data_IF_881363964203
#
_entry.id   IF_881363964203
#
_cell.length_a   1.000
_cell.length_b   1.000
_cell.length_c   1.000
_cell.angle_alpha   90.00
_cell.angle_beta   90.00
_cell.angle_gamma   90.00
#
_symmetry.space_group_name_H-M   'P 1'
#
loop_
_entity.id
_entity.type
_entity.pdbx_description
1 polymer ?
#
# COMPACT_ATOMS: atom_id res chain seq x y z
N UNK A 1 -10.48 31.23 -11.93
CA UNK A 1 -9.57 29.99 -11.26
C UNK A 1 -10.18 29.17 -10.65
N UNK A 2 -10.83 27.45 -11.20
CA UNK A 2 -11.11 26.76 -10.17
C UNK A 2 -9.89 25.60 -9.38
N UNK A 3 -10.04 25.98 -8.31
CA UNK A 3 -9.24 24.85 -7.13
C UNK A 3 -9.33 23.49 -7.87
N UNK A 4 -8.43 23.31 -7.78
CA UNK A 4 -8.42 21.62 -7.91
C UNK A 4 -7.98 21.02 -6.83
N UNK A 5 -8.44 19.58 -6.53
CA UNK A 5 -9.07 18.77 -5.43
C UNK A 5 -8.31 17.75 -5.82
N UNK A 6 -7.73 16.92 -4.76
CA UNK A 6 -7.28 15.26 -4.56
C UNK A 6 -8.32 14.45 -3.59
N UNK A 7 -8.40 13.73 -4.28
CA UNK A 7 -9.27 12.76 -3.22
C UNK A 7 -8.48 11.46 -3.08
N UNK A 8 -8.44 11.41 -1.81
CA UNK A 8 -7.91 10.40 -0.94
C UNK A 8 -8.59 9.50 -0.21
N UNK A 9 -8.42 8.06 -0.06
CA UNK A 9 -9.32 7.06 -0.04
C UNK A 9 -7.68 6.09 0.99
N UNK A 10 -7.42 6.18 2.15
CA UNK A 10 -5.82 5.40 2.92
C UNK A 10 -7.02 4.32 3.62
N UNK A 11 -5.79 3.38 3.37
CA UNK A 11 -5.62 2.68 4.23
C UNK A 11 -7.04 1.57 3.70
N UNK A 12 -7.28 1.67 2.95
CA UNK A 12 -7.83 -0.01 2.17
C UNK A 12 -7.52 -1.51 2.84
N UNK A 13 -8.27 -2.17 3.02
CA UNK A 13 -7.56 -3.51 2.85
C UNK A 13 -7.68 -3.70 1.46
N UNK A 14 -7.25 -5.20 1.30
CA UNK A 14 -6.95 -5.90 -0.03
C UNK A 14 -6.63 -7.16 -0.05
N UNK A 15 -6.24 -7.53 1.40
CA UNK A 15 -6.21 -8.81 1.82
C UNK A 15 -6.28 -8.92 3.70
N UNK A 16 -6.90 -10.52 3.55
CA UNK A 16 -6.72 -10.72 4.51
C UNK A 16 -5.29 -10.31 6.15
N UNK A 17 -4.96 -9.78 7.13
CA UNK A 17 -4.09 -9.59 8.15
C UNK A 17 -3.38 -10.99 8.06
N UNK A 18 -2.25 -11.11 7.53
CA UNK A 18 -1.45 -11.84 7.09
C UNK A 18 -0.28 -12.41 8.51
N UNK A 19 -0.97 -12.91 9.68
CA UNK A 19 -0.61 -13.19 11.08
C UNK A 19 -0.97 -14.64 11.45
N UNK A 20 -0.29 -15.05 12.46
CA UNK A 20 -0.93 -16.31 12.70
C UNK A 20 -0.48 -17.39 11.64
N UNK A 21 -1.65 -18.18 11.20
CA UNK A 21 -1.13 -19.32 10.38
C UNK A 21 -1.23 -18.65 8.46
N UNK A 22 -1.35 -17.44 8.63
CA UNK A 22 -1.57 -16.19 7.37
C UNK A 22 -0.37 -16.14 6.91
N UNK A 23 1.02 -16.16 7.94
CA UNK A 23 2.16 -15.29 8.30
C UNK A 23 3.00 -15.78 6.69
N UNK A 24 3.09 -16.67 6.85
CA UNK A 24 3.67 -17.56 5.32
C UNK A 24 2.99 -18.17 4.42
N UNK A 25 1.63 -17.78 4.42
CA UNK A 25 0.90 -18.22 2.81
C UNK A 25 0.56 -17.24 2.18
N UNK A 26 -0.10 -17.24 0.94
CA UNK A 26 -0.55 -16.51 -0.17
C UNK A 26 -1.48 -15.91 1.02
N UNK A 27 -1.34 -14.50 0.06
CA UNK A 27 -2.69 -13.46 1.15
C UNK A 27 -4.23 -13.93 0.84
N UNK A 28 -4.92 -13.76 1.51
CA UNK A 28 -5.97 -14.49 1.63
C UNK A 28 -7.17 -13.10 0.89
N UNK A 29 -7.60 -13.13 0.18
CA UNK A 29 -8.37 -12.09 -0.93
C UNK A 29 -9.46 -12.39 -0.30
N UNK A 30 -10.46 -13.32 -0.13
CA UNK A 30 -11.89 -13.39 0.00
C UNK A 30 -11.84 -14.33 1.19
N UNK A 31 -12.74 -14.20 2.44
CA UNK A 31 -13.68 -12.76 2.30
C UNK A 31 -12.31 -11.16 2.57
N UNK A 32 -12.82 -10.53 1.73
CA UNK A 32 -12.18 -9.23 3.08
C UNK A 32 -12.13 -8.88 4.20
N UNK A 33 -11.37 -7.90 4.95
CA UNK A 33 -11.85 -7.29 6.20
C UNK A 33 -13.05 -6.35 6.09
N UNK A 34 -14.21 -6.27 6.58
CA UNK A 34 -15.46 -5.91 6.32
C UNK A 34 -15.43 -5.03 8.12
N UNK A 35 -16.67 -3.98 7.45
CA UNK A 35 -17.25 -2.94 8.96
C UNK A 35 -18.52 -2.80 8.40
N UNK A 36 -19.66 -2.63 9.64
CA UNK A 36 -21.06 -2.43 9.24
C UNK A 36 -21.48 -0.99 8.67
N UNK A 37 -20.58 -0.22 8.90
CA UNK A 37 -20.99 1.27 8.88
C UNK A 37 -19.54 2.27 7.90
N UNK A 38 -19.59 3.46 7.63
CA UNK A 38 -18.38 4.01 7.48
C UNK A 38 -17.17 4.21 8.06
N UNK A 39 -15.88 3.76 7.24
CA UNK A 39 -14.68 3.51 8.00
C UNK A 39 -13.80 5.40 7.75
N UNK A 40 -13.22 5.66 8.99
CA UNK A 40 -12.54 6.70 9.01
C UNK A 40 -11.32 6.18 7.70
N UNK A 41 -10.93 7.04 6.84
CA UNK A 41 -9.65 7.03 5.94
C UNK A 41 -8.55 7.45 6.53
N UNK A 42 -7.55 6.63 7.12
CA UNK A 42 -6.47 7.29 7.53
C UNK A 42 -4.98 6.39 6.96
N UNK A 43 -3.73 6.45 7.11
CA UNK A 43 -2.58 5.61 6.54
C UNK A 43 -3.24 4.53 7.91
N UNK A 44 -2.26 3.67 7.40
CA UNK A 44 -2.27 2.00 7.74
C UNK A 44 -0.56 1.79 8.56
N UNK A 45 -0.50 0.99 9.12
CA UNK A 45 1.42 0.98 9.68
C UNK A 45 1.58 0.44 8.01
N UNK A 46 3.12 0.71 8.38
CA UNK A 46 4.09 -0.21 7.36
C UNK A 46 4.12 -1.68 7.70
N UNK A 47 4.50 -2.31 6.87
CA UNK A 47 4.89 -3.57 7.05
C UNK A 47 5.95 -4.05 8.12
N UNK A 48 6.09 -4.80 8.99
CA UNK A 48 7.38 -5.46 9.56
C UNK A 48 8.46 -4.97 8.84
N UNK A 49 9.59 -4.47 9.52
CA UNK A 49 10.58 -4.13 8.80
C UNK A 49 11.87 -3.85 10.35
N UNK A 50 13.26 -3.68 9.44
CA UNK A 50 14.07 -2.93 10.50
C UNK A 50 13.72 -1.57 10.07
N UNK A 51 13.69 -0.86 11.70
CA UNK A 51 13.43 0.58 11.81
C UNK A 51 14.88 1.23 11.57
N UNK A 52 16.11 0.64 11.77
CA UNK A 52 17.11 1.68 11.37
C UNK A 52 17.32 1.70 9.91
N UNK A 53 17.52 1.05 9.32
CA UNK A 53 17.32 0.19 7.90
C UNK A 53 16.31 1.12 7.46
N UNK A 54 15.26 1.02 7.50
CA UNK A 54 14.10 1.77 7.00
C UNK A 54 14.39 3.28 6.90
N UNK A 55 14.99 3.97 8.23
CA UNK A 55 15.26 5.67 8.79
C UNK A 55 16.47 5.81 7.40
N UNK A 56 17.47 4.85 7.39
CA UNK A 56 18.39 5.36 6.79
C UNK A 56 18.14 5.46 4.96
N UNK A 57 17.36 3.87 4.28
CA UNK A 57 16.83 4.43 3.10
C UNK A 57 16.08 5.25 2.58
N UNK A 58 15.29 5.67 3.72
CA UNK A 58 14.27 6.89 3.51
C UNK A 58 14.71 8.19 4.13
N UNK A 59 15.84 8.64 4.38
CA UNK A 59 16.15 9.27 5.27
C UNK A 59 15.63 11.06 4.67
N UNK A 60 16.41 11.00 3.12
CA UNK A 60 15.92 12.36 3.03
C UNK A 60 14.69 12.91 3.04
N UNK A 61 13.73 11.61 2.47
CA UNK A 61 11.83 11.80 3.11
C UNK A 61 12.03 12.12 4.14
N UNK A 62 12.10 11.59 5.15
CA UNK A 62 11.97 11.80 6.83
C UNK A 62 12.44 13.52 7.16
N UNK A 63 13.59 13.57 6.85
CA UNK A 63 14.39 14.94 7.14
C UNK A 63 12.99 15.92 6.52
N UNK A 64 12.68 15.92 5.24
CA UNK A 64 12.47 16.79 4.48
C UNK A 64 11.48 17.55 4.90
N UNK A 65 10.84 17.21 6.52
CA UNK A 65 9.52 17.99 7.43
C UNK A 65 8.18 18.06 6.27
N UNK A 66 8.16 17.31 5.13
CA UNK A 66 6.77 17.34 4.15
C UNK A 66 6.08 16.44 4.51
N UNK A 67 6.21 16.04 5.71
CA UNK A 67 5.38 14.65 6.78
C UNK A 67 5.51 15.28 7.97
N UNK A 68 4.32 15.00 8.61
CA UNK A 68 4.05 15.44 10.18
C UNK A 68 5.39 14.66 10.70
N UNK A 69 5.94 14.74 11.59
CA UNK A 69 6.76 13.97 12.74
C UNK A 69 5.95 13.12 13.50
N UNK A 70 5.10 11.97 13.03
CA UNK A 70 4.77 11.03 13.05
C UNK A 70 5.41 9.99 12.55
N UNK A 71 5.90 9.51 13.86
CA UNK A 71 6.51 8.12 14.06
C UNK A 71 5.81 7.30 13.32
N UNK A 72 6.21 6.49 12.35
CA UNK A 72 6.04 4.98 11.25
C UNK A 72 5.70 4.15 12.24
N UNK A 73 4.36 3.83 12.35
CA UNK A 73 4.58 2.27 13.00
C UNK A 73 4.73 1.45 12.35
N UNK A 74 4.99 -0.41 12.33
CA UNK A 74 5.24 -1.04 11.93
C UNK A 74 4.44 -2.25 12.58
N UNK A 75 3.41 -3.02 11.38
CA UNK A 75 2.74 -4.02 12.10
C UNK A 75 3.07 -5.36 11.13
N UNK A 76 2.36 -6.42 10.97
CA UNK A 76 2.12 -7.29 10.47
C UNK A 76 0.53 -7.27 9.54
N UNK A 77 -0.11 -6.63 10.24
CA UNK A 77 -1.30 -6.14 9.63
C UNK A 77 -0.96 -5.42 9.10
N UNK A 78 -0.60 -4.88 7.59
CA UNK A 78 -0.28 -4.07 6.58
C UNK A 78 -0.32 -4.06 5.62
N UNK A 79 -1.71 -5.45 5.28
CA UNK A 79 -1.68 -5.40 3.52
C UNK A 79 -3.30 -4.58 3.30
N UNK A 80 -3.08 -3.07 3.64
CA UNK A 80 -3.31 -1.27 3.00
C UNK A 80 -2.91 -1.51 1.67
N UNK A 81 -3.81 -0.56 1.08
CA UNK A 81 -3.59 0.29 -0.15
C UNK A 81 -3.83 1.91 -0.04
N UNK A 82 -3.15 3.02 -0.44
CA UNK A 82 -4.01 4.27 -0.06
C UNK A 82 -4.60 4.67 -2.12
N UNK A 83 -5.57 5.34 -2.19
CA UNK A 83 -6.16 5.93 -3.35
C UNK A 83 -6.07 7.31 -3.73
N UNK A 84 -5.35 7.73 -4.39
CA UNK A 84 -5.37 9.15 -5.06
C UNK A 84 -6.03 9.42 -6.00
N UNK A 85 -6.85 10.41 -6.20
CA UNK A 85 -7.71 10.43 -7.53
C UNK A 85 -7.79 11.93 -7.35
N UNK A 86 -7.41 12.17 -8.97
CA UNK A 86 -7.49 14.27 -9.45
C UNK A 86 -9.39 14.18 -9.03
N UNK A 87 -9.46 15.63 -8.72
CA UNK A 87 -11.11 15.76 -9.21
C UNK A 87 -11.28 16.42 -10.25
N UNK A 88 -12.22 16.34 -10.51
CA UNK A 88 -13.44 16.33 -11.80
C UNK A 88 -14.63 15.47 -12.38
N UNK A 89 -14.96 15.63 -13.41
CA UNK A 89 -15.58 14.57 -14.44
C UNK A 89 -14.50 14.10 -15.24
N UNK A 90 -14.29 12.33 -15.09
CA UNK A 90 -13.45 11.60 -15.68
C UNK A 90 -14.02 11.33 -17.21
N UNK A 91 -12.97 11.34 -17.98
CA UNK A 91 -13.39 10.25 -19.29
C UNK A 91 -14.21 9.63 -19.79
N UNK A 92 -14.88 9.12 -20.45
CA UNK A 92 -16.06 8.43 -20.57
C UNK A 92 -15.45 6.93 -20.17
N UNK A 93 -14.27 6.34 -20.57
CA UNK A 93 -13.23 5.63 -20.10
C UNK A 93 -12.92 5.33 -18.76
N UNK A 94 -12.70 6.41 -18.15
CA UNK A 94 -12.48 6.63 -16.64
C UNK A 94 -11.02 6.93 -16.82
N UNK A 95 -10.26 7.57 -15.37
CA UNK A 95 -9.04 8.09 -15.77
C UNK A 95 -7.84 6.63 -15.58
N UNK A 96 -7.00 6.96 -16.19
CA UNK A 96 -5.90 5.78 -16.50
C UNK A 96 -5.32 5.64 -14.60
N UNK A 97 -5.04 4.32 -14.51
CA UNK A 97 -4.50 3.95 -13.33
C UNK A 97 -2.42 3.81 -13.04
N UNK A 98 -2.00 4.83 -12.31
CA UNK A 98 -1.15 4.50 -12.15
C UNK A 98 -0.61 3.52 -10.46
N UNK A 99 -0.50 2.04 -10.85
CA UNK A 99 -0.32 1.31 -9.51
C UNK A 99 1.55 1.47 -9.07
N UNK A 100 1.93 1.42 -7.77
CA UNK A 100 2.72 2.17 -7.76
C UNK A 100 3.81 1.48 -6.38
N UNK A 101 4.55 0.72 -6.71
CA UNK A 101 5.01 -0.50 -5.20
C UNK A 101 6.24 0.52 -5.10
N UNK A 102 6.54 0.64 -3.50
CA UNK A 102 7.67 1.41 -2.71
C UNK A 102 9.08 0.11 -3.08
N UNK A 103 10.46 1.10 -3.16
CA UNK A 103 11.22 0.78 -3.13
C UNK A 103 12.15 0.00 -2.03
N UNK A 104 13.02 -0.62 -1.83
CA UNK A 104 13.74 -0.96 -0.64
C UNK A 104 14.07 -2.20 -0.64
N UNK A 105 14.62 -3.07 -1.89
CA UNK A 105 14.85 -4.18 -1.88
C UNK A 105 13.98 -5.48 -1.15
N UNK A 106 13.06 -5.28 -1.21
CA UNK A 106 12.06 -6.30 -0.42
C UNK A 106 12.37 -6.17 1.23
N UNK A 107 12.82 -5.48 1.82
CA UNK A 107 13.60 -5.13 3.17
C UNK A 107 12.90 -4.49 4.08
N UNK A 108 13.18 -3.18 3.43
CA UNK A 108 12.09 -1.82 4.08
C UNK A 108 11.63 -1.10 2.79
N UNK A 109 10.94 -0.08 3.05
CA UNK A 109 9.85 1.20 2.51
C UNK A 109 8.24 0.77 3.11
N UNK A 110 7.76 1.72 2.44
CA UNK A 110 6.30 1.83 2.36
C UNK A 110 5.67 2.95 2.28
N UNK A 111 4.53 2.13 1.28
CA UNK A 111 3.34 3.20 0.91
C UNK A 111 3.33 4.97 1.00
N UNK A 112 2.80 5.05 2.24
CA UNK A 112 2.52 6.00 3.09
C UNK A 112 3.47 7.23 3.23
N UNK A 113 4.44 6.94 2.97
CA UNK A 113 5.68 8.28 3.22
C UNK A 113 5.96 8.68 1.76
N UNK A 114 4.61 8.33 0.60
CA UNK A 114 4.57 9.08 -0.44
C UNK A 114 3.53 9.36 -1.15
N UNK A 115 2.98 10.82 -1.00
CA UNK A 115 2.14 11.78 -1.21
C UNK A 115 1.79 11.88 -2.65
N UNK A 116 1.01 11.12 -3.08
CA UNK A 116 0.87 11.57 -4.88
C UNK A 116 -0.47 12.47 -5.62
N UNK A 117 -0.78 12.83 -4.08
CA UNK A 117 -1.86 13.75 -4.56
C UNK A 117 -1.84 15.24 -5.39
N UNK A 118 -0.72 15.91 -5.47
CA UNK A 118 -0.38 16.78 -6.24
C UNK A 118 0.11 16.03 -7.83
N UNK A 119 0.61 15.02 -8.23
CA UNK A 119 0.69 14.23 -9.42
C UNK A 119 -0.59 13.84 -9.89
N UNK A 120 -1.49 13.23 -9.26
CA UNK A 120 -2.65 12.50 -9.70
C UNK A 120 -3.56 13.81 -10.25
N UNK A 121 -3.56 14.71 -9.64
CA UNK A 121 -4.27 16.14 -10.05
C UNK A 121 -3.95 16.90 -10.93
N UNK A 122 -2.54 17.31 -10.85
CA UNK A 122 -1.72 17.33 -12.19
C UNK A 122 -1.39 16.68 -13.65
N UNK A 123 -1.38 15.31 -13.35
CA UNK A 123 -1.54 14.18 -14.49
C UNK A 123 -3.07 13.35 -15.35
N UNK A 124 -3.59 13.92 -14.29
CA UNK A 124 -5.42 13.24 -14.44
C UNK A 124 -5.28 12.12 -14.21
N UNK A 125 -4.80 11.15 -13.43
CA UNK A 125 -4.58 9.76 -12.80
C UNK A 125 -4.38 9.41 -11.76
N UNK A 126 -5.59 8.54 -11.34
CA UNK A 126 -5.63 7.65 -10.60
C UNK A 126 -4.42 7.14 -9.97
N UNK A 127 -3.60 7.22 -8.67
CA UNK A 127 -2.35 6.94 -8.36
C UNK A 127 -2.98 5.63 -7.03
N UNK A 128 -2.68 4.67 -6.98
CA UNK A 128 -2.56 3.48 -6.10
C UNK A 128 -1.33 2.99 -5.62
N UNK A 129 -1.13 3.22 -4.09
CA UNK A 129 -0.06 2.58 -3.43
C UNK A 129 -0.40 1.98 -2.61
N UNK A 130 0.00 0.27 -2.82
CA UNK A 130 0.21 -0.69 -1.71
C UNK A 130 0.74 -1.23 -1.07
N UNK A 131 0.82 -1.36 0.54
CA UNK A 131 2.08 -1.85 0.99
C UNK A 131 2.03 -3.53 0.45
N UNK A 132 2.96 -4.35 0.90
CA UNK A 132 3.60 -5.32 0.28
C UNK A 132 4.29 -5.91 1.45
N UNK A 133 4.36 -7.54 1.89
CA UNK A 133 5.11 -7.88 2.90
C UNK A 133 6.69 -7.74 2.50
N UNK A 134 7.74 -7.74 2.91
CA UNK A 134 8.80 -7.26 3.34
C UNK A 134 9.76 -8.60 4.23
N UNK A 135 11.07 -8.92 3.74
CA UNK A 135 12.39 -9.31 4.58
C UNK A 135 11.59 -10.86 4.95
N UNK A 136 11.68 -11.18 6.02
CA UNK A 136 11.33 -12.92 6.21
C UNK A 136 9.71 -13.10 6.40
N UNK A 137 8.76 -11.75 6.35
CA UNK A 137 7.31 -11.85 6.40
C UNK A 137 7.11 -12.15 4.67
N UNK A 138 8.07 -11.70 3.81
CA UNK A 138 7.53 -11.59 2.37
C UNK A 138 8.01 -12.82 1.96
N UNK A 139 9.43 -12.98 1.88
CA UNK A 139 10.02 -13.58 1.47
C UNK A 139 10.54 -15.22 1.66
N UNK A 140 10.57 -15.45 2.91
CA UNK A 140 11.06 -16.40 3.73
C UNK A 140 10.63 -17.86 2.57
N UNK A 141 11.12 -18.75 2.77
CA UNK A 141 11.37 -20.11 2.39
C UNK A 141 11.60 -21.14 2.91
N UNK A 142 11.10 -22.24 2.63
CA UNK A 142 11.46 -23.73 3.14
C UNK A 142 12.37 -24.36 2.15
N UNK A 143 11.84 -23.95 0.82
CA UNK A 143 11.95 -24.53 -0.58
C UNK A 143 11.56 -25.65 -0.75
N UNK A 144 10.36 -25.81 -0.32
CA UNK A 144 9.55 -27.04 0.21
C UNK A 144 7.91 -26.22 0.31
N UNK A 145 7.17 -26.79 -0.23
CA UNK A 145 5.47 -26.42 0.50
C UNK A 145 5.09 -26.21 1.78
N UNK A 146 5.75 -25.63 2.66
CA UNK A 146 5.32 -25.07 3.85
C UNK A 146 5.53 -23.67 4.26
N UNK A 147 6.43 -23.59 3.46
CA UNK A 147 6.73 -21.91 3.42
C UNK A 147 7.39 -21.76 1.60
N UNK A 148 6.62 -22.06 0.23
CA UNK A 148 6.68 -21.49 -0.71
C UNK A 148 7.50 -20.16 -1.13
N UNK A 149 7.07 -19.22 0.09
CA UNK A 149 8.16 -18.12 -0.44
C UNK A 149 7.26 -17.30 -1.35
N UNK A 150 8.28 -16.01 -1.71
CA UNK A 150 7.05 -14.92 -2.48
C UNK A 150 6.03 -14.26 -1.88
N UNK A 151 5.79 -14.59 -0.71
CA UNK A 151 4.44 -14.02 -0.15
C UNK A 151 4.16 -12.44 -0.66
N UNK A 152 5.54 -11.49 -0.32
CA UNK A 152 5.22 -10.03 -0.91
C UNK A 152 5.11 -10.07 -2.00
N UNK A 153 5.92 -11.12 -3.19
CA UNK A 153 5.44 -10.55 -4.65
C UNK A 153 3.68 -10.96 -5.02
N UNK A 154 2.99 -11.99 -3.97
CA UNK A 154 1.74 -12.35 -4.26
C UNK A 154 0.95 -11.68 -3.50
N UNK A 155 1.54 -10.59 -2.36
CA UNK A 155 1.00 -9.05 -2.37
C UNK A 155 0.71 -8.19 -3.73
N UNK A 156 1.74 -8.03 -4.00
CA UNK A 156 1.27 -7.20 -5.30
C UNK A 156 0.04 -7.64 -6.43
N UNK A 157 0.75 -8.80 -6.64
CA UNK A 157 -0.38 -9.47 -7.31
C UNK A 157 -2.16 -9.39 -6.70
N UNK A 158 -1.89 -9.55 -5.40
CA UNK A 158 -3.64 -9.58 -4.79
C UNK A 158 -4.11 -7.40 -5.01
N UNK A 159 -2.96 -6.97 -4.79
CA UNK A 159 -3.31 -5.42 -4.70
C UNK A 159 -3.87 -5.58 -6.27
N UNK A 160 -2.78 -5.59 -7.63
CA UNK A 160 -3.33 -5.92 -9.22
C UNK A 160 -4.82 -6.10 -9.04
N UNK A 161 -4.91 -7.55 -8.85
CA UNK A 161 -6.52 -8.24 -8.87
C UNK A 161 -7.45 -7.15 -8.44
N UNK A 162 -7.23 -6.61 -6.82
CA UNK A 162 -8.09 -5.44 -6.33
C UNK A 162 -8.38 -4.46 -6.88
N UNK A 163 -7.27 -4.13 -7.31
CA UNK A 163 -7.60 -2.19 -8.53
C UNK A 163 -8.52 -2.94 -9.55
N UNK A 164 -8.18 -4.19 -10.41
CA UNK A 164 -9.38 -4.38 -11.52
C UNK A 164 -10.22 -4.70 -11.09
N UNK A 165 -10.55 -5.11 -10.11
CA UNK A 165 -12.07 -5.41 -9.59
C UNK A 165 -12.51 -4.06 -8.55
N UNK A 166 -12.19 -3.13 -7.94
CA UNK A 166 -12.75 -2.23 -7.36
C UNK A 166 -12.39 -0.25 -8.17
N UNK A 167 -11.36 -0.26 -8.80
CA UNK A 167 -11.56 0.98 -10.07
C UNK A 167 -11.69 0.68 -11.14
N UNK A 168 -12.43 1.36 -11.38
CA UNK A 168 -13.25 1.72 -12.72
C UNK A 168 -13.19 3.04 -13.30
#
# INVERSE_FOLDING_TARGET
TRTQRARQYLGIPFAQPPVGPLRFAPPATSPLPSWDDVRNSSFQPACMQDRDRFEDHDKLRLESKLFPDERIEFNEDCLYLNVFSPDGNPPNEGWPILLWFHSGDFKVGAPHIWDFSVFAVKQKVIVVTPAYRLNVFGFFTTLDGMAPGNSGLLDQVAALDWVQQQIR
#
